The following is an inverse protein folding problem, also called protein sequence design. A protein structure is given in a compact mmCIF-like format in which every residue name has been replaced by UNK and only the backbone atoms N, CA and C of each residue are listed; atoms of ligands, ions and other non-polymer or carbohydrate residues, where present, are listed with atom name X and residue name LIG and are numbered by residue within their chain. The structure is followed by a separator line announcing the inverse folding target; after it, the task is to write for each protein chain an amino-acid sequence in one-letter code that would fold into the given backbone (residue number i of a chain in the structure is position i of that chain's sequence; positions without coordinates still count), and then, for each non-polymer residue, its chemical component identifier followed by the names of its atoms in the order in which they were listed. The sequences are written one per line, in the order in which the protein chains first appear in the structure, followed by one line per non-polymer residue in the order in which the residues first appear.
data_IF_465561807649
#
_entry.id   IF_465561807649
#
_cell.length_a   1.000
_cell.length_b   1.000
_cell.length_c   1.000
_cell.angle_alpha   90.00
_cell.angle_beta   90.00
_cell.angle_gamma   90.00
#
_symmetry.space_group_name_H-M   'P 1'
#
loop_
_entity.id
_entity.type
_entity.pdbx_description
1 polymer ?
#
# COMPACT_ATOMS: atom_id res chain seq x y z
N UNK A 1 -15.72 -3.91 22.55
CA UNK A 1 -14.50 -4.41 21.37
C UNK A 1 -13.70 -5.65 21.74
N UNK A 2 -13.06 -5.75 22.72
CA UNK A 2 -12.02 -6.58 23.33
C UNK A 2 -12.41 -8.34 23.19
N UNK A 3 -13.89 -8.84 23.92
CA UNK A 3 -14.63 -9.39 23.83
C UNK A 3 -14.57 -10.33 22.28
N UNK A 4 -14.77 -9.33 21.55
CA UNK A 4 -14.88 -9.72 19.78
C UNK A 4 -13.67 -10.36 19.46
N UNK A 5 -12.79 -9.06 19.63
CA UNK A 5 -11.04 -9.77 19.25
C UNK A 5 -11.31 -11.00 19.73
N UNK A 6 -11.03 -11.37 20.87
CA UNK A 6 -10.80 -12.43 21.19
C UNK A 6 -11.16 -13.81 20.91
N UNK A 7 -12.24 -13.34 20.03
CA UNK A 7 -12.86 -15.15 18.97
C UNK A 7 -12.12 -15.18 18.04
N UNK A 8 -11.35 -14.34 17.26
CA UNK A 8 -9.74 -14.07 16.33
C UNK A 8 -8.76 -14.31 16.74
N UNK A 9 -8.35 -13.51 17.89
CA UNK A 9 -7.00 -14.17 18.28
C UNK A 9 -7.14 -14.64 19.94
N UNK A 10 -6.66 -16.36 19.38
CA UNK A 10 -6.17 -17.02 20.33
C UNK A 10 -5.66 -16.28 21.58
N UNK A 11 -5.26 -16.32 23.12
CA UNK A 11 -4.78 -15.95 24.19
C UNK A 11 -4.80 -14.73 25.07
N UNK A 12 -5.44 -13.84 23.89
CA UNK A 12 -5.58 -12.58 23.87
C UNK A 12 -5.77 -12.20 25.81
N UNK A 13 -4.79 -11.71 26.21
CA UNK A 13 -5.00 -10.88 27.58
C UNK A 13 -5.44 -9.21 27.45
N UNK A 14 -5.87 -8.70 28.82
CA UNK A 14 -6.26 -7.69 28.44
C UNK A 14 -5.60 -6.64 28.36
N UNK A 15 -4.18 -6.37 28.67
CA UNK A 15 -3.35 -5.13 28.21
C UNK A 15 -2.65 -5.00 26.93
N UNK A 16 -2.79 -6.72 26.37
CA UNK A 16 -2.38 -6.90 24.93
C UNK A 16 -3.48 -6.41 24.26
N UNK A 17 -4.53 -6.90 24.58
CA UNK A 17 -6.27 -6.67 24.20
C UNK A 17 -6.44 -4.73 23.58
N UNK A 18 -6.15 -4.16 24.71
CA UNK A 18 -5.99 -2.63 24.35
C UNK A 18 -5.13 -1.88 23.18
N UNK A 19 -3.70 -2.75 23.03
CA UNK A 19 -2.67 -2.06 22.13
C UNK A 19 -3.78 -3.04 20.07
N UNK A 20 -3.92 -4.02 20.75
CA UNK A 20 -4.84 -4.48 19.67
C UNK A 20 -6.12 -3.63 19.36
N UNK A 21 -6.74 -3.63 20.12
CA UNK A 21 -7.74 -2.83 19.66
C UNK A 21 -8.18 -1.53 18.96
N UNK A 22 -6.42 -0.78 18.97
CA UNK A 22 -6.37 0.64 18.51
C UNK A 22 -6.40 -0.03 16.88
N UNK A 23 -5.19 -0.77 16.66
CA UNK A 23 -5.18 -1.80 15.44
C UNK A 23 -5.88 -1.99 14.75
N UNK A 24 -7.00 -2.84 15.29
CA UNK A 24 -8.57 -3.10 14.62
C UNK A 24 -9.10 -1.94 14.19
N UNK A 25 -9.49 -1.36 15.29
CA UNK A 25 -10.47 0.06 14.61
C UNK A 25 -9.47 0.36 13.67
N UNK A 26 -8.30 0.70 13.58
CA UNK A 26 -8.17 1.53 12.17
C UNK A 26 -8.12 0.45 11.02
N UNK A 27 -7.60 -0.75 11.18
CA UNK A 27 -8.26 -1.79 10.11
C UNK A 27 -10.09 -1.80 9.62
N UNK A 28 -10.68 -1.82 10.73
CA UNK A 28 -11.86 -1.75 10.28
C UNK A 28 -12.51 -0.08 10.09
N UNK A 29 -11.86 0.50 10.03
CA UNK A 29 -12.32 1.92 9.24
C UNK A 29 -12.01 1.73 8.21
N UNK A 30 -10.53 1.74 8.01
CA UNK A 30 -9.86 1.75 6.63
C UNK A 30 -10.87 0.81 5.95
N UNK A 31 -11.13 -0.46 6.44
CA UNK A 31 -11.66 -1.54 5.40
C UNK A 31 -13.40 -0.37 4.83
N UNK A 32 -13.99 -0.17 6.19
CA UNK A 32 -15.14 0.61 5.88
C UNK A 32 -15.12 1.72 4.52
N UNK A 33 -14.03 2.78 4.98
CA UNK A 33 -13.65 3.64 4.07
C UNK A 33 -13.84 3.18 2.56
N UNK A 34 -12.78 1.78 2.37
CA UNK A 34 -12.52 1.21 0.85
C UNK A 34 -14.23 0.35 0.47
N UNK A 35 -15.08 0.20 1.33
CA UNK A 35 -16.29 -0.79 1.04
C UNK A 35 -17.02 0.37 -0.12
N UNK A 36 -17.04 1.91 0.47
CA UNK A 36 -17.76 2.73 -0.46
C UNK A 36 -17.14 2.49 -2.13
N UNK A 37 -15.82 1.63 -2.18
CA UNK A 37 -15.48 1.81 -4.05
C UNK A 37 -16.15 1.17 -4.69
N UNK A 38 -15.75 0.89 -5.89
CA UNK A 38 -16.34 0.35 -7.29
C UNK A 38 -16.58 -1.14 -7.25
N UNK A 39 -15.63 -1.78 -6.70
CA UNK A 39 -15.49 -3.40 -6.48
C UNK A 39 -14.55 -3.97 -5.31
N UNK A 40 -14.35 -5.44 -5.17
CA UNK A 40 -13.40 -5.62 -4.09
C UNK A 40 -12.21 -5.82 -4.42
N UNK A 41 -11.68 -5.67 -5.85
CA UNK A 41 -10.37 -5.22 -5.98
C UNK A 41 -9.84 -3.91 -6.02
N UNK A 42 -10.49 -3.10 -5.66
CA UNK A 42 -10.64 -2.00 -4.41
C UNK A 42 -10.14 -2.15 -2.86
N UNK A 43 -11.11 -2.96 -3.01
CA UNK A 43 -10.36 -3.22 -1.15
C UNK A 43 -9.36 -4.24 -1.06
N UNK A 44 -9.14 -5.12 -1.77
CA UNK A 44 -8.18 -6.09 -2.10
C UNK A 44 -6.59 -5.31 -1.90
N UNK A 45 -7.07 -4.06 -2.96
CA UNK A 45 -5.47 -3.24 -3.12
C UNK A 45 -5.51 -2.40 -1.99
N UNK A 46 -6.25 -1.99 -1.35
CA UNK A 46 -5.98 -1.19 -0.33
C UNK A 46 -5.66 -1.70 0.90
N UNK A 47 -5.92 -3.45 1.69
CA UNK A 47 -5.47 -4.08 2.28
C UNK A 47 -4.45 -4.66 2.55
N UNK A 48 -3.32 -4.27 0.41
CA UNK A 48 -1.87 -4.42 0.36
C UNK A 48 -1.26 -3.83 0.96
N UNK A 49 -1.58 -2.00 0.82
CA UNK A 49 -1.19 -1.13 0.85
C UNK A 49 -1.51 -0.73 2.58
N UNK A 50 -2.00 -1.13 3.92
CA UNK A 50 -2.75 -1.23 5.19
C UNK A 50 -1.59 -2.23 5.70
N UNK A 51 -1.32 -3.21 5.06
CA UNK A 51 -0.31 -4.33 6.15
C UNK A 51 1.27 -3.60 6.11
N UNK A 52 1.44 -2.74 4.91
CA UNK A 52 2.57 -1.84 5.02
C UNK A 52 2.47 -1.01 6.87
N UNK A 53 1.62 -0.30 7.06
CA UNK A 53 1.40 0.57 7.85
C UNK A 53 0.82 -0.18 9.40
N UNK A 54 0.48 -1.58 9.08
CA UNK A 54 0.04 -2.86 10.19
C UNK A 54 1.56 -2.88 10.72
N UNK A 55 2.14 -3.43 9.49
CA UNK A 55 3.79 -3.52 9.99
C UNK A 55 5.07 -2.86 10.75
N UNK A 56 4.45 -1.87 10.40
CA UNK A 56 5.60 -0.39 11.21
C UNK A 56 4.56 -0.26 12.61
N UNK A 57 3.62 -0.42 12.92
CA UNK A 57 3.09 -0.33 13.99
C UNK A 57 2.95 -1.18 15.31
N UNK A 58 2.38 -2.82 14.44
CA UNK A 58 2.49 -3.73 15.65
C UNK A 58 3.86 -4.51 15.95
N UNK A 59 4.79 -4.31 15.35
CA UNK A 59 6.24 -4.65 16.24
C UNK A 59 6.60 -3.84 17.71
N UNK A 60 5.62 -3.08 17.96
CA UNK A 60 5.39 -2.55 19.09
C UNK A 60 5.13 -3.07 20.21
N UNK A 61 4.67 -4.04 19.76
CA UNK A 61 3.68 -4.95 20.83
C UNK A 61 4.51 -6.50 20.76
N UNK A 62 5.33 -6.07 21.78
CA UNK A 62 6.02 -7.37 22.23
C UNK A 62 5.80 -9.00 22.16
N UNK A 63 4.19 -9.30 22.35
CA UNK A 63 3.91 -10.25 21.98
C UNK A 63 3.66 -10.62 20.37
N UNK A 64 3.34 -10.11 19.79
CA UNK A 64 3.27 -9.89 18.27
C UNK A 64 4.19 -9.90 17.62
N UNK A 65 5.59 -9.41 18.25
CA UNK A 65 6.98 -8.89 17.20
C UNK A 65 7.01 -10.29 16.18
N UNK A 66 6.95 -11.78 16.61
CA UNK A 66 7.03 -12.87 15.54
C UNK A 66 6.50 -12.92 14.81
N UNK A 67 5.33 -12.70 14.39
CA UNK A 67 4.37 -13.08 13.14
C UNK A 67 2.89 -12.17 13.16
N UNK A 68 3.58 -10.75 12.68
CA UNK A 68 3.08 -9.60 12.69
C UNK A 68 1.63 -9.93 11.26
N UNK A 69 2.12 -10.87 10.08
CA UNK A 69 1.24 -11.30 9.05
C UNK A 69 0.23 -11.98 9.58
N UNK A 70 0.25 -12.97 10.49
CA UNK A 70 -0.89 -13.85 10.82
C UNK A 70 -1.55 -12.92 11.66
N UNK A 71 -1.15 -12.57 12.75
CA UNK A 71 -1.94 -11.17 13.61
C UNK A 71 -2.97 -10.01 12.46
N UNK A 72 -2.18 -9.77 11.27
CA UNK A 72 -3.01 -8.42 10.63
C UNK A 72 -3.73 -9.78 10.15
N UNK A 73 -3.79 -10.89 8.94
CA UNK A 73 -4.84 -11.70 8.61
C UNK A 73 -5.77 -12.02 9.71
N UNK A 74 -5.80 -11.97 10.94
CA UNK A 74 -6.56 -12.32 11.86
C UNK A 74 -7.71 -11.13 11.94
N UNK A 75 -7.11 -10.03 12.61
CA UNK A 75 -7.53 -8.43 12.15
C UNK A 75 -8.00 -8.19 11.34
N UNK A 76 -8.28 -8.75 9.86
CA UNK A 76 -8.65 -8.59 8.46
C UNK A 76 -9.82 -9.63 8.70
N UNK A 77 -10.01 -10.89 8.78
CA UNK A 77 -10.73 -11.42 9.37
C UNK A 77 -12.11 -11.20 10.46
N UNK A 78 -11.69 -10.59 11.07
CA UNK A 78 -12.67 -10.06 12.27
C UNK A 78 -13.23 -8.78 11.62
N UNK A 79 -11.87 -7.87 10.94
CA UNK A 79 -13.36 -6.61 10.18
C UNK A 79 -14.25 -6.92 9.45
N UNK A 80 -14.18 -7.29 8.48
CA UNK A 80 -14.38 -8.43 7.35
C UNK A 80 -16.01 -8.72 7.81
N UNK A 81 -16.30 -9.63 9.11
CA UNK A 81 -16.91 -10.20 9.44
C UNK A 81 -17.54 -9.47 10.16
N UNK A 82 -17.70 -7.82 11.02
CA UNK A 82 -17.84 -7.11 11.14
C UNK A 82 -19.11 -5.82 9.76
N UNK A 83 -18.12 -6.20 9.00
CA UNK A 83 -18.28 -5.57 7.75
C UNK A 83 -19.46 -5.74 7.29
N UNK A 84 -19.39 -7.29 7.23
CA UNK A 84 -20.25 -7.83 5.96
C UNK A 84 -19.85 -8.43 5.10
N UNK A 85 -18.53 -8.51 5.03
CA UNK A 85 -17.36 -8.80 3.85
C UNK A 85 -16.57 -10.22 3.82
N UNK A 86 -17.20 -10.83 4.56
CA UNK A 86 -16.91 -12.68 4.94
C UNK A 86 -16.80 -12.88 3.86
N UNK A 87 -17.79 -13.14 2.69
CA UNK A 87 -17.36 -13.46 1.45
C UNK A 87 -16.20 -13.06 0.66
N UNK A 88 -15.36 -11.82 0.47
CA UNK A 88 -14.53 -11.12 0.04
C UNK A 88 -13.38 -11.68 0.63
N UNK A 89 -13.33 -11.70 2.18
CA UNK A 89 -12.54 -12.27 2.84
C UNK A 89 -12.02 -13.40 2.18
N UNK A 90 -13.16 -14.36 2.27
CA UNK A 90 -12.70 -15.94 2.13
C UNK A 90 -11.47 -16.05 1.36
N UNK A 91 -12.93 -15.85 -0.11
CA UNK A 91 -12.31 -15.92 -1.80
C UNK A 91 -10.94 -15.13 -1.80
N UNK A 92 -10.52 -13.95 -1.58
CA UNK A 92 -9.44 -13.04 -2.30
C UNK A 92 -8.77 -12.92 -1.58
N UNK A 93 -9.03 -12.34 0.12
CA UNK A 93 -7.41 -12.23 1.04
C UNK A 93 -7.33 -13.33 1.88
N UNK A 94 -7.32 -14.30 2.08
CA UNK A 94 -7.77 -15.54 3.20
C UNK A 94 -6.23 -16.13 2.62
N UNK A 95 -6.60 -16.50 1.24
CA UNK A 95 -5.16 -17.08 0.74
C UNK A 95 -4.02 -16.19 0.21
N UNK A 96 -4.16 -14.82 0.68
CA UNK A 96 -2.42 -13.71 0.28
C UNK A 96 -1.72 -14.53 1.07
N UNK A 97 -0.47 -14.69 0.58
CA UNK A 97 0.45 -14.38 1.26
C UNK A 97 0.97 -13.35 1.19
N UNK A 98 2.12 -13.13 2.74
CA UNK A 98 3.39 -12.30 2.67
C UNK A 98 3.87 -11.39 1.53
N UNK A 99 4.05 -12.08 0.50
CA UNK A 99 5.12 -11.74 -0.28
C UNK A 99 4.25 -11.29 -1.54
N UNK A 100 2.82 -11.16 -1.19
CA UNK A 100 2.04 -10.71 -2.14
C UNK A 100 1.53 -9.39 -1.26
N UNK A 101 1.37 -9.17 -0.59
CA UNK A 101 1.42 -7.53 0.11
C UNK A 101 2.67 -6.85 0.04
N UNK A 102 3.64 -7.65 0.89
CA UNK A 102 5.53 -6.84 0.45
C UNK A 102 5.51 -6.61 -0.75
N UNK A 103 5.34 -7.16 -1.94
CA UNK A 103 5.22 -6.75 -3.03
C UNK A 103 4.60 -4.85 -3.23
N UNK A 104 3.56 -5.00 -2.72
CA UNK A 104 2.86 -3.39 -2.90
C UNK A 104 3.76 -2.05 -2.00
N UNK A 105 4.61 -2.08 -1.17
CA UNK A 105 5.32 -1.49 -0.64
C UNK A 105 6.03 -0.48 -1.42
N UNK A 106 6.72 -1.51 -2.64
CA UNK A 106 7.24 -0.31 -2.73
C UNK A 106 6.56 1.09 -3.66
N UNK A 107 5.33 0.77 -4.27
CA UNK A 107 4.55 2.05 -4.75
C UNK A 107 4.05 2.85 -3.78
N UNK A 108 3.99 2.29 -2.10
CA UNK A 108 4.02 2.98 -1.00
C UNK A 108 4.52 4.30 -1.02
N UNK A 109 5.99 3.42 -1.28
CA UNK A 109 7.54 4.41 -0.85
C UNK A 109 7.27 5.66 -2.06
N UNK A 110 6.94 5.08 -3.35
CA UNK A 110 7.17 6.29 -4.13
C UNK A 110 6.26 7.23 -4.12
N UNK A 111 5.07 7.00 -3.76
CA UNK A 111 4.00 7.70 -3.89
C UNK A 111 4.32 9.16 -2.86
N UNK A 112 4.95 8.43 -1.04
CA UNK A 112 5.63 9.52 -0.46
C UNK A 112 6.86 10.31 -0.83
N UNK A 113 7.57 9.69 -1.63
CA UNK A 113 8.60 10.48 -2.08
C UNK A 113 8.10 11.34 -3.02
N UNK A 114 6.88 10.88 -3.76
CA UNK A 114 6.63 12.01 -4.92
C UNK A 114 5.62 12.58 -4.35
N UNK A 115 5.08 12.89 -3.19
CA UNK A 115 4.26 14.37 -2.08
C UNK A 115 5.60 14.81 -1.41
N UNK A 116 6.38 14.38 -1.12
CA UNK A 116 7.43 15.22 -0.82
C UNK A 116 9.02 15.90 -2.12
N UNK A 117 8.05 15.48 -3.50
CA UNK A 117 8.99 16.68 -4.31
C UNK A 117 8.06 18.01 -4.68
N UNK A 118 7.08 17.74 -4.20
CA UNK A 118 6.59 19.53 -4.39
C UNK A 118 7.24 20.57 -3.25
N UNK A 119 8.05 20.72 -2.56
CA UNK A 119 8.79 21.13 -1.68
C UNK A 119 10.17 21.58 -2.65
N UNK A 120 10.56 23.17 -2.14
CA UNK A 120 11.74 23.57 -2.57
C UNK A 120 13.07 22.82 -2.34
N UNK A 121 13.16 21.94 -1.34
CA UNK A 121 14.40 20.85 -1.39
C UNK A 121 14.36 19.45 -0.96
N UNK A 122 13.98 19.21 -2.93
CA UNK A 122 13.17 18.12 -2.94
C UNK A 122 14.25 16.91 -3.57
N UNK A 123 15.60 17.54 -3.38
CA UNK A 123 16.40 16.59 -4.66
C UNK A 123 16.83 15.18 -3.96
N UNK A 124 16.99 15.32 -2.33
CA UNK A 124 17.39 14.11 -2.10
C UNK A 124 16.14 13.09 -2.49
N UNK A 125 14.65 13.12 -2.45
CA UNK A 125 13.89 12.81 -2.09
C UNK A 125 13.65 12.11 -3.45
N UNK A 126 14.23 13.35 -4.61
CA UNK A 126 13.94 12.59 -6.09
C UNK A 126 15.31 11.72 -6.14
N UNK A 127 16.12 11.83 -5.54
CA UNK A 127 16.97 10.59 -5.97
C UNK A 127 16.74 9.13 -5.00
N UNK A 128 16.26 9.09 -4.33
CA UNK A 128 15.41 8.02 -3.44
C UNK A 128 14.07 7.47 -4.73
N UNK A 129 13.47 8.05 -4.79
CA UNK A 129 12.54 7.85 -5.78
C UNK A 129 13.19 7.00 -7.28
N UNK A 130 14.38 7.83 -7.62
CA UNK A 130 14.87 7.30 -8.79
C UNK A 130 15.07 5.44 -8.90
N UNK A 131 16.37 5.71 -7.33
CA UNK A 131 16.67 4.29 -7.40
C UNK A 131 15.60 3.46 -6.91
N UNK A 132 14.52 3.56 -6.17
CA UNK A 132 13.51 3.00 -5.58
C UNK A 132 12.76 1.92 -6.85
N UNK A 133 12.32 3.69 -7.67
CA UNK A 133 11.80 3.03 -9.17
C UNK A 133 12.53 1.64 -9.80
N UNK A 134 13.62 2.59 -10.19
CA UNK A 134 14.68 1.66 -11.58
C UNK A 134 15.08 -0.02 -10.87
N UNK A 135 15.10 -0.19 -9.30
CA UNK A 135 15.07 -1.93 -8.33
C UNK A 135 14.12 -2.04 -8.56
N UNK A 136 12.41 -1.56 -8.92
CA UNK A 136 10.99 -1.92 -9.23
C UNK A 136 11.11 -2.34 -10.44
N UNK A 137 10.99 -1.54 -11.68
CA UNK A 137 11.12 -1.46 -13.05
C UNK A 137 11.89 -2.58 -13.81
N UNK A 138 12.89 -3.02 -13.55
CA UNK A 138 13.58 -3.84 -13.95
C UNK A 138 12.99 -5.69 -13.72
N UNK A 139 12.25 -5.57 -12.24
CA UNK A 139 11.57 -6.86 -12.00
C UNK A 139 10.29 -6.37 -13.03
N UNK A 140 10.08 -5.97 -13.56
CA UNK A 140 8.79 -6.26 -15.08
C UNK A 140 9.29 -6.73 -16.32
N UNK A 141 9.26 -7.60 -16.38
CA UNK A 141 9.40 -8.86 -17.69
C UNK A 141 8.78 -9.52 -18.44
N UNK A 142 8.29 -8.46 -19.68
CA UNK A 142 7.37 -8.78 -20.89
C UNK A 142 6.54 -8.59 -21.24
N UNK A 143 6.10 -9.59 -22.33
CA UNK A 143 4.62 -8.38 -22.63
C UNK A 143 3.20 -7.99 -22.20
N UNK A 144 3.12 -9.11 -21.29
CA UNK A 144 1.95 -8.63 -20.05
C UNK A 144 2.58 -8.09 -18.53
N UNK A 145 2.74 -7.29 -18.81
CA UNK A 145 3.05 -6.87 -17.01
C UNK A 145 2.07 -6.28 -16.65
N UNK A 146 2.16 -7.14 -15.12
CA UNK A 146 0.90 -7.32 -14.56
C UNK A 146 0.61 -5.32 -14.18
N UNK A 147 -0.95 -5.40 -12.93
CA UNK A 147 -1.00 -4.36 -12.49
C UNK A 147 0.14 -3.47 -11.88
N UNK A 148 1.17 -4.26 -11.02
CA UNK A 148 2.16 -3.03 -10.43
C UNK A 148 3.00 -2.42 -11.17
N UNK A 149 3.39 -3.28 -12.59
CA UNK A 149 3.98 -2.15 -13.44
C UNK A 149 3.86 -1.29 -14.05
N UNK A 150 2.33 -1.38 -14.59
CA UNK A 150 1.44 -0.38 -14.92
C UNK A 150 1.32 0.75 -14.24
N UNK A 151 1.32 0.62 -12.88
CA UNK A 151 1.50 1.56 -11.81
C UNK A 151 2.63 2.32 -12.19
N UNK A 152 3.61 1.07 -12.15
CA UNK A 152 5.51 1.96 -12.22
C UNK A 152 5.23 3.11 -13.32
N UNK A 153 4.85 2.53 -14.72
CA UNK A 153 5.15 3.32 -15.57
C UNK A 153 3.99 4.76 -14.98
N UNK A 154 2.92 5.11 -14.40
CA UNK A 154 2.25 6.34 -14.35
C UNK A 154 2.98 7.07 -13.40
N UNK A 155 3.58 6.56 -12.52
CA UNK A 155 4.55 7.09 -11.28
C UNK A 155 5.83 7.47 -12.08
N UNK A 156 6.66 7.17 -13.27
CA UNK A 156 7.51 7.57 -14.20
C UNK A 156 6.79 8.89 -14.50
N UNK A 157 5.88 8.98 -15.48
CA UNK A 157 4.89 10.11 -16.05
C UNK A 157 4.70 11.13 -14.99
N UNK A 158 4.42 10.55 -14.27
CA UNK A 158 4.28 12.07 -12.79
C UNK A 158 5.78 12.21 -12.52
N UNK A 159 6.27 11.72 -12.47
CA UNK A 159 7.63 12.25 -11.40
C UNK A 159 8.56 12.65 -13.18
N UNK A 160 8.45 12.61 -13.62
CA UNK A 160 9.39 13.35 -15.04
C UNK A 160 8.79 14.69 -15.29
N UNK A 161 7.13 14.79 -15.51
CA UNK A 161 6.62 15.85 -15.39
C UNK A 161 6.55 16.78 -14.31
N UNK A 162 7.24 16.39 -13.16
CA UNK A 162 7.80 17.14 -11.78
C UNK A 162 8.84 17.79 -12.44
N UNK A 163 10.01 16.99 -12.04
CA UNK A 163 11.86 16.97 -12.09
C UNK A 163 11.84 17.68 -13.13
N UNK A 164 11.96 17.71 -14.22
CA UNK A 164 12.26 18.55 -15.31
C UNK A 164 11.93 20.13 -15.24
N UNK A 165 11.27 20.67 -14.32
CA UNK A 165 11.18 22.13 -13.73
C UNK A 165 12.32 22.14 -12.72
N UNK A 166 12.89 21.15 -12.33
CA UNK A 166 13.73 21.57 -11.11
C UNK A 166 15.26 21.26 -11.04
N UNK A 167 16.37 22.08 -10.50
CA UNK A 167 16.78 22.35 -10.36
C UNK A 167 17.89 21.32 -8.98
N UNK A 168 17.69 19.74 -9.71
CA UNK A 168 18.44 19.05 -8.81
C UNK A 168 19.76 17.94 -9.94
N UNK A 169 21.21 18.50 -9.47
CA UNK A 169 21.80 18.36 -10.31
C UNK A 169 22.20 16.80 -9.88
N UNK A 170 22.62 16.25 -10.97
CA UNK A 170 22.81 14.37 -10.82
C UNK A 170 21.73 13.72 -10.98
N UNK A 171 20.66 14.44 -10.68
CA UNK A 171 19.06 13.44 -10.63
C UNK A 171 18.88 13.07 -12.10
N UNK A 172 18.52 11.59 -12.06
CA UNK A 172 17.76 11.47 -13.31
C UNK A 172 16.95 12.06 -13.52
N UNK A 173 16.39 12.71 -15.22
CA UNK A 173 14.95 13.48 -15.09
C UNK A 173 14.07 12.36 -16.52
N UNK A 174 14.88 11.50 -16.43
CA UNK A 174 13.60 10.46 -17.47
C UNK A 174 14.33 9.19 -16.89
N UNK A 175 13.72 8.35 -16.65
CA UNK A 175 13.42 6.82 -16.16
C UNK A 175 13.00 5.97 -17.37
N UNK A 176 13.68 5.07 -17.14
CA UNK A 176 13.75 3.76 -18.10
C UNK A 176 12.09 2.89 -17.78
N UNK A 177 11.62 3.06 -19.23
CA UNK A 177 10.45 2.29 -19.48
C UNK A 177 10.92 0.60 -19.83
N UNK A 178 9.53 0.07 -19.46
CA UNK A 178 9.52 -1.73 -19.82
C UNK A 178 9.56 -1.58 -21.15
N UNK A 179 9.96 -2.64 -22.06
CA UNK A 179 9.98 -2.96 -23.21
C UNK A 179 8.96 -2.69 -23.86
N UNK A 180 7.58 -3.30 -23.79
CA UNK A 180 6.37 -3.41 -23.71
C UNK A 180 5.97 -1.91 -24.35
N UNK A 181 6.04 -1.10 -23.25
CA UNK A 181 6.02 0.62 -23.42
C UNK A 181 7.04 1.47 -24.55
N UNK A 182 8.17 0.73 -24.80
CA UNK A 182 9.41 1.82 -25.61
C UNK A 182 9.08 2.03 -26.54
N UNK A 183 8.01 1.14 -27.69
CA UNK A 183 7.61 1.54 -28.68
C UNK A 183 5.90 2.01 -29.19
N UNK A 184 5.36 2.53 -28.01
CA UNK A 184 4.02 2.36 -28.66
C UNK A 184 3.42 3.53 -27.66
N UNK A 185 3.62 4.65 -27.86
CA UNK A 185 2.16 5.75 -27.79
C UNK A 185 0.89 5.06 -27.59
N UNK A 186 0.86 4.18 -26.99
CA UNK A 186 -0.33 3.38 -26.27
C UNK A 186 -0.98 4.17 -24.84
N UNK A 187 -1.55 5.13 -25.22
CA UNK A 187 -2.47 6.02 -23.95
C UNK A 187 -3.03 5.14 -22.77
N UNK A 188 -2.11 4.97 -21.69
CA UNK A 188 -2.57 4.00 -21.00
C UNK A 188 -3.81 4.41 -20.64
N UNK A 189 -4.56 3.60 -21.06
CA UNK A 189 -5.86 3.79 -20.88
C UNK A 189 -6.25 3.54 -19.05
N UNK A 190 -6.13 4.29 -18.21
CA UNK A 190 -6.09 4.01 -17.09
C UNK A 190 -7.25 3.32 -16.42
N UNK A 191 -6.87 2.23 -15.93
CA UNK A 191 -7.96 1.14 -14.93
C UNK A 191 -6.89 1.59 -13.51
N UNK A 192 -7.30 2.94 -13.31
CA UNK A 192 -6.93 3.46 -11.68
C UNK A 192 -6.82 2.47 -10.56
N UNK A 193 -7.25 1.53 -10.70
CA UNK A 193 -7.70 1.00 -9.41
C UNK A 193 -6.83 0.17 -8.13
N UNK A 194 -5.53 0.76 -8.77
CA UNK A 194 -4.61 0.58 -7.55
C UNK A 194 -4.14 2.09 -6.77
N UNK A 195 -4.18 3.21 -7.65
CA UNK A 195 -3.35 4.45 -7.52
C UNK A 195 -4.75 4.98 -6.33
N UNK A 196 -6.06 4.84 -6.79
CA UNK A 196 -7.56 5.75 -5.70
C UNK A 196 -6.78 4.84 -4.24
N UNK A 197 -6.74 3.41 -4.31
CA UNK A 197 -6.05 2.65 -2.73
C UNK A 197 -5.38 3.24 -2.20
N UNK A 198 -4.58 3.47 -2.65
CA UNK A 198 -3.13 4.21 -2.54
C UNK A 198 -3.18 5.85 -2.16
N UNK A 199 -3.68 6.61 -2.61
CA UNK A 199 -4.14 7.70 -2.49
C UNK A 199 -4.97 7.81 -0.91
N UNK A 200 -6.24 6.64 -0.42
CA UNK A 200 -6.89 7.00 0.25
C UNK A 200 -5.81 6.32 1.45
N UNK A 201 -4.92 5.46 1.50
CA UNK A 201 -4.14 5.02 1.95
C UNK A 201 -3.16 5.92 3.30
N UNK A 202 -2.84 6.74 2.06
CA UNK A 202 -1.55 7.88 2.35
C UNK A 202 -2.92 8.95 3.09
N UNK A 203 -3.24 9.50 2.46
CA UNK A 203 -4.37 10.87 3.23
C UNK A 203 -4.71 10.31 4.48
N UNK A 204 -5.33 8.90 4.47
CA UNK A 204 -5.40 8.12 5.95
C UNK A 204 -4.35 8.27 7.04
N UNK A 205 -3.50 7.17 6.45
CA UNK A 205 -1.79 7.30 7.49
C UNK A 205 -1.22 9.10 7.71
N UNK A 206 -1.62 9.88 6.75
CA UNK A 206 -1.01 11.21 7.26
C UNK A 206 -2.32 11.44 8.22
N UNK A 207 -3.50 11.91 7.92
CA UNK A 207 -4.52 12.25 8.56
C UNK A 207 -4.70 11.52 10.22
N UNK A 208 -4.22 9.96 10.66
CA UNK A 208 -4.86 9.60 11.82
C UNK A 208 -2.95 8.86 12.20
N UNK A 209 -1.70 9.85 11.82
CA UNK A 209 -0.78 9.93 12.53
C UNK A 209 -0.63 11.09 13.80
N UNK A 210 -1.55 12.33 13.34
CA UNK A 210 -2.46 12.96 14.48
C UNK A 210 -3.06 12.38 15.62
N UNK A 211 -3.38 11.54 15.97
CA UNK A 211 -4.32 10.99 17.01
C UNK A 211 -4.01 10.01 17.73
#
# INVERSE_FOLDING_TARGET
MCGYIKKYIDDLDDENCNALKTSFNRVLHYIDELKSGPNYTYIIHGCKYLYHWIYETLPKIEKYETDVFALYKKLLEAACAILELTQMYNYYIKNLREDVFLKHKPLVNLYEYYLELSPQNSCKKATEFVQLYSDQINKCQGALSDDFCNELEKFKIDYESIIQTKNCPGVEKTLPSEPKYKSSSTILTVSSTILTPLILFITYKVNNIFY
#
